data_IF_043435269213
#
_entry.id   IF_043435269213
#
_cell.length_a   1.000
_cell.length_b   1.000
_cell.length_c   1.000
_cell.angle_alpha   90.00
_cell.angle_beta   90.00
_cell.angle_gamma   90.00
#
_symmetry.space_group_name_H-M   'P 1'
#
loop_
_entity.id
_entity.type
_entity.pdbx_description
1 polymer ?
#
# COMPACT_ATOMS: atom_id res chain seq x y z
N UNK A 1 -20.87 15.42 1.52
CA UNK A 1 -20.69 13.35 1.08
C UNK A 1 -19.80 12.81 1.19
N UNK A 2 -19.39 12.58 2.58
CA UNK A 2 -17.90 12.08 2.87
C UNK A 2 -17.49 10.75 1.33
N UNK A 3 -16.68 11.34 0.55
CA UNK A 3 -15.90 10.84 -0.15
C UNK A 3 -15.42 9.05 0.70
N UNK A 4 -16.29 8.43 1.11
CA UNK A 4 -15.60 7.25 0.85
C UNK A 4 -14.29 6.59 0.45
N UNK A 5 -13.12 6.53 1.06
CA UNK A 5 -12.04 6.25 0.63
C UNK A 5 -12.12 4.88 -0.29
N UNK A 6 -12.17 5.15 -1.80
CA UNK A 6 -12.41 3.92 -2.66
C UNK A 6 -10.92 3.18 -2.46
N UNK A 7 -10.95 1.82 -2.27
CA UNK A 7 -10.01 0.92 -2.01
C UNK A 7 -10.13 -0.30 -2.74
N UNK A 8 -8.97 -1.21 -3.00
CA UNK A 8 -8.99 -2.25 -4.00
C UNK A 8 -9.40 -1.99 -5.22
N UNK A 9 -9.02 -1.32 -5.98
CA UNK A 9 -9.11 -1.05 -7.26
C UNK A 9 -8.15 -1.96 -8.03
N UNK A 10 -8.68 -2.07 -9.29
CA UNK A 10 -8.64 -3.66 -10.19
C UNK A 10 -9.01 -3.02 -11.77
N UNK A 11 -8.48 -3.29 -12.87
CA UNK A 11 -8.48 -2.60 -14.15
C UNK A 11 -8.67 -3.86 -14.84
N UNK A 12 -9.37 -3.63 -15.91
CA UNK A 12 -9.22 -4.61 -17.30
C UNK A 12 -9.37 -3.91 -18.26
N UNK A 13 -8.67 -4.72 -19.48
CA UNK A 13 -9.65 -3.82 -20.86
C UNK A 13 -10.84 -3.97 -21.63
N UNK A 14 -10.80 -3.08 -22.23
CA UNK A 14 -12.34 -2.79 -22.80
C UNK A 14 -12.23 -3.49 -24.24
N UNK A 15 -12.77 -4.73 -24.51
CA UNK A 15 -12.20 -5.16 -25.85
C UNK A 15 -13.43 -5.31 -26.56
N UNK A 16 -13.79 -4.05 -27.75
CA UNK A 16 -14.66 -4.28 -28.54
C UNK A 16 -14.34 -4.78 -29.84
N UNK A 17 -15.04 -6.17 -30.43
CA UNK A 17 -15.31 -6.39 -32.05
C UNK A 17 -13.96 -7.58 -31.63
N UNK A 18 -14.07 -8.09 -30.64
CA UNK A 18 -12.93 -10.06 -30.37
C UNK A 18 -11.89 -9.25 -29.85
N UNK A 19 -11.13 -7.72 -30.49
CA UNK A 19 -9.76 -7.89 -30.68
C UNK A 19 -9.18 -6.06 -30.59
N UNK A 20 -10.20 -5.11 -30.38
CA UNK A 20 -9.99 -3.69 -30.41
C UNK A 20 -10.19 -3.66 -28.89
N UNK A 21 -8.97 -2.74 -28.68
CA UNK A 21 -8.66 -2.14 -27.33
C UNK A 21 -9.57 -0.78 -27.36
N UNK A 22 -10.92 -0.56 -26.38
CA UNK A 22 -11.48 0.76 -26.77
C UNK A 22 -11.70 1.51 -25.02
N UNK A 23 -10.69 1.24 -24.54
CA UNK A 23 -10.33 1.80 -22.84
C UNK A 23 -10.77 0.60 -21.99
N UNK A 24 -11.19 0.91 -20.98
CA UNK A 24 -10.94 0.10 -19.47
C UNK A 24 -12.34 -0.20 -18.64
N UNK A 25 -12.45 -1.08 -18.21
CA UNK A 25 -13.25 -1.19 -16.90
C UNK A 25 -12.58 -1.23 -15.90
N UNK A 26 -13.05 -0.45 -14.74
CA UNK A 26 -12.14 -0.34 -13.78
C UNK A 26 -13.10 -0.84 -12.37
N UNK A 27 -12.73 -1.26 -11.35
CA UNK A 27 -13.75 -1.75 -10.49
C UNK A 27 -13.23 -1.37 -9.16
N UNK A 28 -13.55 -0.54 -8.41
CA UNK A 28 -13.18 -0.43 -6.90
C UNK A 28 -14.25 -0.22 -5.70
N UNK A 29 -14.23 -0.72 -4.66
CA UNK A 29 -14.55 -0.57 -2.84
C UNK A 29 -14.97 -0.18 -2.86
N UNK A 30 -15.16 0.61 -1.31
CA UNK A 30 -15.48 1.05 -0.27
C UNK A 30 -16.05 -0.01 1.05
N UNK A 31 -16.39 -0.05 2.50
CA UNK A 31 -16.08 -1.12 3.24
C UNK A 31 -17.90 -1.51 2.95
N UNK A 32 -18.64 -0.99 2.23
CA UNK A 32 -20.38 -1.38 2.18
C UNK A 32 -20.49 -1.53 0.67
N UNK A 33 -19.48 -0.93 -0.27
CA UNK A 33 -20.23 -0.79 -1.83
C UNK A 33 -19.27 -1.15 -2.96
N UNK A 34 -19.10 -1.66 -4.21
CA UNK A 34 -18.76 -1.94 -4.77
C UNK A 34 -18.84 -1.31 -6.10
N UNK A 35 -18.17 -0.45 -7.06
CA UNK A 35 -18.29 0.63 -7.99
C UNK A 35 -17.65 -0.14 -9.15
N UNK A 36 -17.99 -0.38 -10.54
CA UNK A 36 -17.76 -0.52 -11.79
C UNK A 36 -17.58 0.55 -12.55
N UNK A 37 -16.75 1.05 -13.31
CA UNK A 37 -16.90 1.96 -13.92
C UNK A 37 -15.93 1.75 -15.37
N UNK A 38 -17.22 2.18 -16.43
CA UNK A 38 -16.50 1.88 -18.00
C UNK A 38 -15.92 3.26 -18.20
N UNK A 39 -14.64 3.20 -19.27
CA UNK A 39 -13.79 4.72 -19.96
C UNK A 39 -13.92 3.82 -21.41
N UNK A 40 -14.36 4.85 -21.93
CA UNK A 40 -13.63 4.60 -23.71
C UNK A 40 -12.63 5.61 -23.93
N UNK A 41 -11.58 5.73 -24.78
CA UNK A 41 -10.53 6.59 -25.12
C UNK A 41 -10.70 6.88 -26.43
N UNK A 42 -10.26 8.16 -27.29
CA UNK A 42 -9.69 8.69 -28.46
C UNK A 42 -11.36 8.79 -28.80
N UNK A 43 -11.77 8.53 -29.87
CA UNK A 43 -13.08 8.69 -30.94
C UNK A 43 -14.04 7.80 -30.46
N UNK A 44 -13.91 6.42 -29.47
CA UNK A 44 -14.72 6.16 -28.94
C UNK A 44 -15.88 6.40 -27.75
N UNK A 45 -16.97 6.08 -27.91
CA UNK A 45 -18.56 6.83 -26.92
C UNK A 45 -18.85 5.23 -26.49
N UNK A 46 -19.66 5.20 -25.57
CA UNK A 46 -20.78 4.32 -24.68
C UNK A 46 -22.11 4.55 -24.95
N UNK A 47 -22.52 3.75 -25.97
CA UNK A 47 -24.05 4.19 -26.35
C UNK A 47 -24.77 3.38 -25.27
N UNK A 48 -24.60 2.28 -24.44
CA UNK A 48 -25.15 1.29 -23.89
C UNK A 48 -24.25 0.53 -22.76
N UNK A 49 -24.63 0.45 -21.84
CA UNK A 49 -23.60 -0.44 -20.90
C UNK A 49 -24.66 -1.76 -19.82
N UNK A 50 -24.02 -2.65 -19.48
CA UNK A 50 -24.22 -3.71 -18.66
C UNK A 50 -23.90 -4.26 -18.04
N UNK A 51 -24.24 -4.32 -16.32
CA UNK A 51 -23.13 -4.81 -15.53
C UNK A 51 -24.16 -5.98 -14.89
N UNK A 52 -23.42 -7.11 -14.84
CA UNK A 52 -24.04 -8.17 -13.53
C UNK A 52 -22.47 -8.55 -12.94
N UNK A 53 -23.02 -8.56 -11.45
CA UNK A 53 -22.45 -8.83 -10.80
C UNK A 53 -22.54 -10.57 -9.42
N UNK A 54 -21.64 -11.90 -9.38
CA UNK A 54 -21.98 -12.59 -9.12
C UNK A 54 -21.34 -13.11 -7.43
N UNK A 55 -21.48 -13.80 -6.89
CA UNK A 55 -20.52 -14.68 -5.99
C UNK A 55 -20.42 -16.46 -6.71
N UNK A 56 -20.58 -16.83 -7.84
CA UNK A 56 -20.45 -17.44 -8.16
C UNK A 56 -20.86 -17.44 -10.10
N UNK A 57 -19.59 -17.65 -10.72
CA UNK A 57 -20.15 -17.72 -12.47
C UNK A 57 -21.13 -18.16 -12.84
N UNK A 58 -21.46 -19.12 -12.19
CA UNK A 58 -22.69 -19.71 -12.82
C UNK A 58 -24.21 -19.06 -12.58
N UNK A 59 -23.82 -18.49 -11.69
CA UNK A 59 -25.26 -16.64 -11.20
C UNK A 59 -24.95 -15.60 -12.12
N UNK A 60 -24.22 -15.49 -13.23
CA UNK A 60 -23.95 -14.99 -13.91
C UNK A 60 -25.49 -15.39 -14.82
N UNK A 61 -26.35 -14.16 -15.62
CA UNK A 61 -27.24 -14.59 -16.64
C UNK A 61 -26.94 -14.75 -17.48
N UNK A 62 -26.89 -16.14 -17.94
CA UNK A 62 -27.37 -16.92 -19.19
C UNK A 62 -27.76 -18.33 -19.22
N UNK A 63 -27.56 -18.47 -20.69
CA UNK A 63 -28.27 -19.90 -21.48
C UNK A 63 -27.57 -20.48 -21.82
N UNK A 64 -27.17 -22.13 -21.97
CA UNK A 64 -26.66 -23.19 -22.46
C UNK A 64 -24.60 -22.40 -22.26
N UNK A 65 -24.24 -22.06 -20.97
CA UNK A 65 -23.04 -21.16 -21.26
C UNK A 65 -22.72 -19.84 -21.83
N UNK A 66 -23.75 -19.39 -22.77
CA UNK A 66 -23.83 -18.15 -23.68
C UNK A 66 -24.22 -17.27 -22.37
N UNK A 67 -23.41 -15.79 -21.62
CA UNK A 67 -24.12 -14.88 -21.72
C UNK A 67 -25.36 -13.77 -22.15
N UNK A 68 -26.35 -13.36 -21.19
CA UNK A 68 -27.30 -12.62 -22.13
C UNK A 68 -27.15 -11.21 -21.96
N UNK A 69 -26.54 -10.47 -22.58
CA UNK A 69 -25.97 -8.76 -21.80
C UNK A 69 -27.67 -8.07 -21.52
N UNK A 70 -29.00 -8.54 -22.22
CA UNK A 70 -30.37 -7.72 -21.81
C UNK A 70 -31.26 -8.24 -20.30
N UNK A 71 -30.04 -9.07 -20.20
CA UNK A 71 -30.64 -10.21 -18.54
C UNK A 71 -29.94 -9.35 -17.55
N UNK A 72 -28.69 -8.79 -17.56
CA UNK A 72 -28.00 -8.14 -16.84
C UNK A 72 -28.77 -7.01 -15.58
N UNK A 73 -28.65 -7.30 -14.33
CA UNK A 73 -29.47 -6.32 -13.95
C UNK A 73 -29.47 -5.08 -13.55
N UNK A 74 -28.45 -4.55 -14.01
CA UNK A 74 -28.05 -3.31 -14.32
C UNK A 74 -27.63 -2.92 -15.65
N UNK A 75 -28.12 -1.98 -16.18
CA UNK A 75 -27.78 -1.47 -17.44
C UNK A 75 -28.42 -0.44 -17.30
N UNK A 76 -27.40 0.71 -18.43
CA UNK A 76 -27.77 2.11 -18.77
C UNK A 76 -28.09 2.05 -20.77
N UNK A 77 -28.88 2.45 -20.96
CA UNK A 77 -29.42 2.82 -22.37
C UNK A 77 -29.30 4.42 -22.83
N UNK A 78 -29.28 4.24 -24.13
CA UNK A 78 -29.16 6.41 -24.56
C UNK A 78 -28.57 6.65 -24.36
N UNK A 79 -27.08 6.38 -23.90
CA UNK A 79 -25.79 6.98 -23.93
C UNK A 79 -24.58 7.84 -24.96
N UNK A 80 -24.12 9.07 -24.66
CA UNK A 80 -23.30 9.47 -25.38
C UNK A 80 -22.02 9.99 -24.44
N UNK A 81 -21.40 9.54 -24.36
CA UNK A 81 -20.44 9.34 -23.27
C UNK A 81 -19.46 8.55 -23.17
N UNK A 82 -18.31 8.71 -23.18
CA UNK A 82 -16.75 8.29 -22.38
C UNK A 82 -16.84 7.46 -20.95
N UNK A 83 -17.39 8.21 -20.18
CA UNK A 83 -17.15 7.64 -18.93
C UNK A 83 -18.86 6.94 -18.48
N UNK A 84 -18.96 5.91 -17.46
CA UNK A 84 -20.54 5.35 -17.16
C UNK A 84 -20.02 4.24 -15.91
N UNK A 85 -20.70 4.35 -14.77
CA UNK A 85 -20.39 4.07 -13.89
C UNK A 85 -22.22 3.44 -12.80
N UNK A 86 -21.42 1.94 -12.66
CA UNK A 86 -22.61 1.74 -11.48
C UNK A 86 -22.40 1.83 -10.01
N UNK A 87 -22.70 1.32 -8.99
CA UNK A 87 -22.11 1.52 -8.07
C UNK A 87 -23.63 0.64 -7.15
N UNK A 88 -22.92 -0.71 -6.00
CA UNK A 88 -24.13 -1.86 -5.85
C UNK A 88 -23.68 -1.56 -4.13
N UNK A 89 -24.57 -2.30 -3.22
CA UNK A 89 -23.72 -2.75 -1.94
C UNK A 89 -23.47 -4.11 -2.22
N UNK A 90 -22.67 -4.48 -1.51
CA UNK A 90 -21.66 -5.51 -1.01
C UNK A 90 -22.77 -6.72 -0.59
N UNK A 91 -23.46 -6.57 0.26
CA UNK A 91 -24.75 -7.23 1.01
C UNK A 91 -25.97 -7.24 0.21
N UNK A 92 -26.10 -6.48 -1.05
CA UNK A 92 -26.98 -7.04 -2.16
C UNK A 92 -26.74 -8.26 -3.00
N UNK A 93 -25.43 -8.16 -3.10
CA UNK A 93 -25.32 -9.36 -4.03
C UNK A 93 -24.79 -10.61 -2.93
N UNK A 94 -24.95 -10.55 -1.84
CA UNK A 94 -24.36 -11.48 -0.64
C UNK A 94 -23.05 -11.55 -0.73
N UNK A 95 -21.69 -11.26 -0.87
CA UNK A 95 -21.17 -11.09 -0.53
C UNK A 95 -20.50 -9.79 0.85
N UNK A 96 -19.63 -9.86 1.60
CA UNK A 96 -18.49 -9.23 2.30
C UNK A 96 -17.09 -8.91 1.35
N UNK A 97 -16.31 -7.76 1.95
CA UNK A 97 -14.92 -7.29 1.45
C UNK A 97 -13.78 -8.81 1.77
N UNK A 98 -13.34 -9.60 1.17
CA UNK A 98 -13.01 -10.40 0.89
C UNK A 98 -13.47 -11.99 0.03
N UNK A 99 -14.98 -11.27 -0.41
CA UNK A 99 -15.20 -12.53 -0.99
C UNK A 99 -14.82 -12.28 -2.45
N UNK A 100 -14.65 -13.34 -3.35
CA UNK A 100 -14.83 -13.39 -4.92
C UNK A 100 -16.00 -13.15 -5.48
N UNK A 101 -15.94 -12.25 -5.92
CA UNK A 101 -16.83 -11.78 -7.18
C UNK A 101 -16.20 -12.17 -8.61
N UNK A 102 -17.34 -12.40 -8.93
CA UNK A 102 -17.52 -12.21 -10.75
C UNK A 102 -18.37 -11.14 -11.75
N UNK A 103 -17.39 -10.53 -12.06
CA UNK A 103 -17.88 -9.70 -13.00
C UNK A 103 -18.19 -9.68 -14.45
N UNK A 104 -19.20 -9.39 -14.63
CA UNK A 104 -19.57 -9.49 -16.67
C UNK A 104 -20.01 -8.24 -17.00
N UNK A 105 -19.39 -7.59 -17.54
CA UNK A 105 -19.39 -6.48 -18.37
C UNK A 105 -19.52 -6.62 -20.17
N UNK A 106 -20.44 -6.05 -20.34
CA UNK A 106 -20.92 -5.54 -21.60
C UNK A 106 -21.45 -4.24 -21.83
N UNK A 107 -20.71 -3.10 -23.20
CA UNK A 107 -20.60 -2.28 -23.77
C UNK A 107 -21.50 -2.42 -25.25
N UNK A 108 -22.14 -1.47 -25.81
CA UNK A 108 -22.26 -1.12 -27.33
C UNK A 108 -21.52 0.12 -26.99
N UNK A 109 -20.69 0.37 -28.29
CA UNK A 109 -19.62 1.66 -28.28
C UNK A 109 -19.78 1.93 -29.50
N UNK A 110 -19.83 3.31 -30.06
CA UNK A 110 -19.88 4.02 -31.23
C UNK A 110 -18.18 4.76 -31.45
N UNK A 111 -17.96 4.51 -32.57
CA UNK A 111 -16.67 5.65 -33.22
C UNK A 111 -17.08 6.92 -33.94
N UNK A 112 -16.69 7.76 -33.32
CA UNK A 112 -17.07 9.29 -34.18
C UNK A 112 -15.86 10.09 -34.10
N UNK A 113 -15.30 10.08 -35.42
CA UNK A 113 -14.28 10.91 -36.04
C UNK A 113 -14.83 11.96 -36.89
N UNK A 114 -14.30 13.00 -36.70
CA UNK A 114 -14.42 14.56 -37.35
C UNK A 114 -15.99 14.90 -37.26
N UNK A 115 -16.87 14.09 -36.18
CA UNK A 115 -18.23 14.59 -36.13
C UNK A 115 -19.04 13.37 -36.81
N UNK A 116 -18.55 13.02 -37.34
CA UNK A 116 -18.94 11.58 -38.17
C UNK A 116 -19.60 10.38 -37.15
N UNK A 117 -20.40 9.68 -37.36
CA UNK A 117 -20.51 8.37 -36.58
C UNK A 117 -19.72 7.48 -38.08
N UNK A 118 -18.95 6.50 -37.74
CA UNK A 118 -18.51 5.99 -38.68
C UNK A 118 -18.07 4.10 -38.13
N UNK A 119 -18.88 3.95 -37.15
CA UNK A 119 -19.42 2.77 -36.63
C UNK A 119 -19.57 2.46 -35.42
N UNK A 120 -20.16 1.26 -35.33
CA UNK A 120 -20.37 0.81 -33.66
C UNK A 120 -19.86 -0.83 -33.50
N UNK A 121 -19.26 -1.17 -32.10
CA UNK A 121 -18.78 -2.43 -32.27
C UNK A 121 -19.64 -2.79 -30.48
N UNK A 122 -19.78 -4.35 -29.84
CA UNK A 122 -20.08 -4.67 -28.84
C UNK A 122 -18.61 -4.70 -27.93
N UNK A 123 -18.77 -4.32 -26.81
CA UNK A 123 -17.65 -4.69 -26.30
C UNK A 123 -17.75 -5.37 -24.93
N UNK A 124 -16.21 -6.04 -24.48
CA UNK A 124 -16.42 -6.54 -22.75
C UNK A 124 -15.48 -6.70 -22.11
N UNK A 125 -15.32 -5.98 -21.00
CA UNK A 125 -14.27 -6.04 -20.19
C UNK A 125 -13.61 -7.46 -19.94
N UNK A 126 -12.22 -7.27 -20.69
CA UNK A 126 -11.48 -8.53 -20.59
C UNK A 126 -11.16 -9.75 -19.33
N UNK A 127 -11.56 -11.12 -19.81
CA UNK A 127 -11.28 -11.99 -18.34
C UNK A 127 -11.36 -13.59 -19.24
N UNK A 128 -12.11 -14.04 -18.79
CA UNK A 128 -12.52 -15.81 -18.61
C UNK A 128 -13.51 -15.73 -19.48
N UNK A 129 -13.29 -16.81 -20.51
CA UNK A 129 -14.62 -16.67 -21.26
C UNK A 129 -15.42 -17.58 -20.52
N UNK A 130 -16.76 -17.13 -20.97
CA UNK A 130 -18.03 -17.89 -20.91
C UNK A 130 -17.96 -19.10 -21.49
N UNK A 131 -18.18 -20.25 -20.90
CA UNK A 131 -18.40 -21.53 -21.19
C UNK A 131 -19.17 -21.70 -22.68
N UNK A 132 -19.87 -20.79 -23.35
CA UNK A 132 -20.63 -21.10 -24.60
C UNK A 132 -19.95 -20.77 -25.61
N UNK A 133 -20.60 -20.10 -26.76
CA UNK A 133 -19.81 -20.33 -28.11
C UNK A 133 -19.68 -18.93 -28.60
N UNK A 134 -20.27 -17.82 -27.53
CA UNK A 134 -20.14 -16.68 -28.22
C UNK A 134 -18.68 -16.58 -27.52
N UNK A 135 -18.26 -15.07 -27.88
CA UNK A 135 -16.83 -14.21 -26.69
C UNK A 135 -17.03 -13.65 -25.68
N UNK A 136 -18.63 -13.64 -25.32
CA UNK A 136 -18.63 -12.72 -23.92
C UNK A 136 -17.68 -13.47 -22.38
N UNK A 137 -17.39 -12.51 -22.20
CA UNK A 137 -16.01 -12.70 -21.07
C UNK A 137 -16.85 -12.65 -19.13
N UNK A 138 -16.02 -12.61 -18.18
CA UNK A 138 -16.03 -12.51 -17.11
C UNK A 138 -14.42 -12.22 -16.40
N UNK A 139 -14.61 -11.13 -15.31
CA UNK A 139 -13.64 -10.81 -14.98
C UNK A 139 -13.76 -11.37 -13.03
N UNK A 140 -12.86 -12.05 -12.46
CA UNK A 140 -12.81 -11.97 -11.03
C UNK A 140 -11.98 -11.21 -10.30
N UNK A 141 -12.75 -10.64 -9.12
CA UNK A 141 -12.65 -9.66 -8.32
C UNK A 141 -12.89 -9.64 -6.66
N UNK A 142 -11.60 -9.80 -6.13
CA UNK A 142 -11.53 -9.76 -4.81
C UNK A 142 -12.04 -8.16 -3.87
N UNK A 143 -12.93 -7.73 -3.53
CA UNK A 143 -13.27 -6.37 -2.64
C UNK A 143 -12.61 -6.49 -1.51
N UNK A 144 -11.72 -5.76 -1.30
CA UNK A 144 -10.62 -5.22 -0.22
C UNK A 144 -11.18 -4.73 0.90
N UNK A 145 -10.75 -5.33 1.84
CA UNK A 145 -11.47 -4.02 3.15
C UNK A 145 -10.76 -2.70 2.78
N UNK A 146 -11.59 -1.70 3.25
CA UNK A 146 -11.45 -0.32 3.11
C UNK A 146 -10.79 0.12 4.37
N UNK A 147 -10.49 -0.46 5.13
CA UNK A 147 -9.86 -0.75 6.46
C UNK A 147 -8.05 -0.87 5.66
N UNK A 148 -7.75 -0.75 4.51
CA UNK A 148 -6.54 -1.19 4.05
C UNK A 148 -5.15 -1.69 4.95
N UNK A 149 -5.24 -2.71 5.33
CA UNK A 149 -4.62 -3.40 5.91
C UNK A 149 -3.20 -3.16 6.25
N UNK A 150 -2.73 -1.82 6.75
CA UNK A 150 -1.50 -1.30 7.29
C UNK A 150 -1.17 -2.22 8.47
N UNK A 151 -1.96 -3.39 9.00
CA UNK A 151 -2.09 -4.48 9.54
C UNK A 151 -0.21 -5.56 9.55
N UNK A 152 -0.26 -5.71 8.22
CA UNK A 152 0.59 -6.62 8.10
C UNK A 152 2.11 -5.93 8.28
N UNK A 153 2.08 -4.92 9.02
CA UNK A 153 3.44 -4.24 8.94
C UNK A 153 3.77 -4.16 10.69
N UNK A 154 5.07 -4.19 11.18
CA UNK A 154 5.35 -3.87 12.05
C UNK A 154 6.70 -3.36 12.54
N UNK A 155 6.69 -2.08 13.77
CA UNK A 155 7.33 -1.62 13.71
C UNK A 155 8.22 -2.06 15.38
N UNK A 156 9.16 -1.01 15.83
CA UNK A 156 9.07 -1.35 17.69
C UNK A 156 9.95 0.08 17.82
N UNK A 157 9.60 0.68 18.52
CA UNK A 157 10.63 1.82 19.79
C UNK A 157 11.53 0.97 20.13
N UNK A 158 12.61 2.02 20.47
CA UNK A 158 14.12 1.95 20.54
C UNK A 158 13.91 1.20 22.19
N UNK A 159 13.37 1.29 22.85
CA UNK A 159 12.95 0.57 24.14
C UNK A 159 12.77 -0.54 24.03
N UNK A 160 11.48 -1.63 22.90
CA UNK A 160 11.54 -2.05 22.48
C UNK A 160 12.95 -3.38 22.29
N UNK A 161 13.23 -2.58 21.29
CA UNK A 161 14.96 -3.09 20.16
C UNK A 161 15.83 -2.80 21.41
N UNK A 162 15.80 -2.32 22.29
CA UNK A 162 16.84 -2.02 23.68
C UNK A 162 16.56 -3.44 24.84
N UNK A 163 15.69 -4.29 24.24
CA UNK A 163 15.15 -5.23 25.43
C UNK A 163 16.54 -6.15 25.64
N UNK A 164 16.24 -7.43 26.60
CA UNK A 164 17.37 -8.41 26.73
C UNK A 164 16.33 -9.28 26.06
N UNK A 165 16.88 -10.69 25.40
CA UNK A 165 16.06 -11.44 24.39
C UNK A 165 15.24 -12.28 26.06
N UNK A 166 13.48 -12.84 26.37
CA UNK A 166 12.89 -12.74 27.04
C UNK A 166 11.59 -13.50 26.01
N UNK A 167 11.75 -14.61 26.18
CA UNK A 167 10.43 -15.16 25.55
C UNK A 167 10.47 -15.05 23.92
N UNK A 168 9.61 -13.88 23.31
CA UNK A 168 9.17 -13.86 22.45
C UNK A 168 9.29 -12.06 21.83
N UNK A 169 9.77 -11.38 23.24
CA UNK A 169 10.20 -10.04 22.87
C UNK A 169 10.89 -9.36 21.98
N UNK A 170 10.73 -8.53 21.19
CA UNK A 170 11.44 -7.32 20.08
C UNK A 170 13.20 -7.64 20.34
N UNK A 171 13.96 -8.02 21.89
CA UNK A 171 15.37 -8.14 22.06
C UNK A 171 15.47 -10.25 21.41
N UNK A 172 14.43 -10.84 21.14
CA UNK A 172 14.82 -12.12 20.60
C UNK A 172 14.97 -12.19 19.04
N UNK A 173 13.49 -10.87 18.62
CA UNK A 173 13.84 -11.17 17.29
C UNK A 173 14.87 -10.59 16.63
N UNK A 174 15.46 -9.57 17.28
CA UNK A 174 16.65 -8.45 17.10
C UNK A 174 17.93 -9.57 16.84
N UNK A 175 18.01 -10.37 18.12
CA UNK A 175 19.18 -11.48 17.99
C UNK A 175 19.31 -12.66 17.60
N UNK A 176 17.94 -12.92 16.63
CA UNK A 176 17.55 -14.39 15.90
C UNK A 176 18.27 -13.84 14.40
N UNK A 177 17.98 -12.22 14.04
CA UNK A 177 17.82 -11.55 12.40
C UNK A 177 18.90 -11.10 12.49
N UNK A 178 19.59 -10.47 13.10
CA UNK A 178 20.39 -9.02 13.20
C UNK A 178 21.62 -9.51 12.13
N UNK A 179 22.39 -10.49 12.41
CA UNK A 179 23.34 -10.71 11.39
C UNK A 179 22.91 -11.28 10.26
N UNK A 180 21.70 -11.87 9.83
CA UNK A 180 21.47 -11.75 8.57
C UNK A 180 21.15 -10.55 7.48
N UNK A 181 20.32 -9.35 8.77
CA UNK A 181 19.65 -7.99 7.88
C UNK A 181 21.10 -7.46 8.28
N UNK A 182 22.01 -7.53 9.23
CA UNK A 182 22.80 -6.24 9.14
C UNK A 182 24.27 -7.37 9.01
N UNK A 183 24.86 -7.57 7.68
CA UNK A 183 26.02 -8.88 7.66
C UNK A 183 27.40 -7.62 8.36
N UNK A 184 27.67 -6.42 8.22
CA UNK A 184 28.86 -5.55 8.23
C UNK A 184 28.17 -4.60 9.40
N UNK A 185 27.05 -5.11 9.91
CA UNK A 185 26.29 -4.24 10.80
C UNK A 185 25.73 -3.23 10.83
N UNK A 186 24.92 -2.55 11.92
CA UNK A 186 23.46 -1.39 11.25
C UNK A 186 24.65 -0.26 11.38
N UNK A 187 24.84 0.38 10.05
CA UNK A 187 25.10 2.25 10.38
C UNK A 187 24.35 2.98 10.32
N UNK A 188 24.67 4.02 11.24
CA UNK A 188 23.54 5.30 11.42
C UNK A 188 24.25 6.39 11.46
N UNK A 189 23.72 7.23 10.62
CA UNK A 189 24.26 8.89 10.69
C UNK A 189 24.81 8.90 8.84
N UNK A 190 26.15 10.10 9.01
CA UNK A 190 26.85 9.91 7.69
C UNK A 190 28.48 10.65 8.06
N UNK A 191 28.96 10.45 6.61
CA UNK A 191 30.46 11.08 6.80
C UNK A 191 31.29 10.62 8.23
N UNK A 192 31.84 11.56 8.73
CA UNK A 192 33.11 11.20 9.56
C UNK A 192 31.79 11.11 10.86
N UNK A 193 30.83 11.19 10.89
CA UNK A 193 29.70 10.99 12.75
C UNK A 193 28.65 10.20 12.17
N UNK A 194 29.11 8.88 11.95
CA UNK A 194 28.27 7.89 11.90
C UNK A 194 29.03 6.75 12.66
N UNK A 195 27.75 5.82 13.43
CA UNK A 195 28.33 4.99 13.76
C UNK A 195 27.91 3.78 13.48
N UNK A 196 28.55 2.82 13.74
CA UNK A 196 28.51 1.21 13.05
C UNK A 196 28.12 0.01 14.33
N UNK A 197 26.20 -0.01 14.84
CA UNK A 197 26.29 -1.35 15.54
C UNK A 197 26.69 -2.65 15.04
N UNK A 198 27.91 -3.30 15.21
CA UNK A 198 28.39 -4.42 14.77
C UNK A 198 28.13 -5.85 15.23
N UNK A 199 26.90 -6.17 16.12
CA UNK A 199 25.90 -6.87 16.50
C UNK A 199 24.53 -6.87 17.20
N UNK A 200 24.25 -7.69 17.48
CA UNK A 200 22.68 -7.16 18.25
C UNK A 200 22.85 -7.19 19.41
N UNK A 201 24.20 -7.42 20.23
CA UNK A 201 24.47 -6.82 21.72
C UNK A 201 24.72 -5.65 21.77
N UNK A 202 25.59 -5.52 20.78
CA UNK A 202 25.82 -3.71 19.89
C UNK A 202 24.32 -3.12 20.88
N UNK A 203 23.43 -3.32 19.60
CA UNK A 203 22.39 -3.04 19.56
C UNK A 203 21.41 -2.80 21.19
N UNK A 204 21.21 -3.91 21.69
CA UNK A 204 20.78 -4.22 23.03
C UNK A 204 21.55 -2.94 24.21
N UNK A 205 22.43 -2.82 24.37
CA UNK A 205 23.54 -2.54 24.70
C UNK A 205 23.45 -0.71 24.92
N UNK A 206 23.25 -0.14 23.43
CA UNK A 206 23.41 1.05 22.99
C UNK A 206 21.67 1.63 23.10
N UNK A 207 20.94 1.05 23.19
CA UNK A 207 19.65 1.57 23.70
C UNK A 207 18.73 0.97 24.76
N UNK A 208 17.78 1.81 25.26
CA UNK A 208 17.58 3.09 24.56
C UNK A 208 18.70 3.88 25.17
N UNK A 209 18.14 4.97 23.97
CA UNK A 209 19.12 6.74 24.75
C UNK A 209 17.99 8.01 25.00
N UNK A 210 18.55 8.47 25.76
CA UNK A 210 17.91 9.76 26.05
C UNK A 210 18.81 10.80 25.55
N UNK A 211 17.99 12.03 26.17
CA UNK A 211 18.70 13.75 26.19
C UNK A 211 17.78 14.32 25.17
N UNK A 212 18.38 15.32 24.41
CA UNK A 212 17.48 16.64 23.83
C UNK A 212 18.06 15.99 22.32
N UNK A 213 17.35 15.77 21.23
CA UNK A 213 17.90 15.45 19.72
C UNK A 213 18.72 16.09 19.32
N UNK A 214 19.89 15.90 18.99
CA UNK A 214 20.90 16.50 18.03
C UNK A 214 21.54 15.70 17.25
N UNK A 215 22.58 16.10 16.51
CA UNK A 215 23.70 14.93 15.37
C UNK A 215 24.59 14.43 16.65
N UNK A 216 25.19 13.44 16.31
CA UNK A 216 26.61 12.60 16.96
C UNK A 216 27.71 13.29 17.39
N UNK A 217 27.92 13.78 18.76
CA UNK A 217 29.83 13.61 19.03
C UNK A 217 30.71 12.96 18.25
N UNK A 218 31.81 14.06 17.86
CA UNK A 218 33.09 12.43 17.78
C UNK A 218 33.07 11.51 18.48
N UNK A 219 32.97 11.39 19.82
CA UNK A 219 33.04 10.40 20.62
C UNK A 219 32.38 9.16 20.45
N UNK A 220 30.79 9.96 19.79
CA UNK A 220 29.57 8.83 19.60
C UNK A 220 29.51 8.38 18.62
N UNK A 221 30.45 8.94 17.65
CA UNK A 221 30.66 8.23 16.17
C UNK A 221 31.84 7.08 16.54
N UNK A 222 31.23 5.80 16.69
CA UNK A 222 32.43 4.92 16.62
C UNK A 222 31.72 3.71 16.16
N UNK A 223 32.43 2.28 15.64
CA UNK A 223 32.00 1.18 15.60
C UNK A 223 31.75 0.50 17.33
N UNK A 224 29.96 -0.02 17.48
CA UNK A 224 29.98 -0.63 18.92
C UNK A 224 30.27 -2.07 18.66
N UNK A 225 30.70 -2.71 19.83
CA UNK A 225 30.92 -4.05 19.87
C UNK A 225 30.19 -5.00 20.31
N UNK A 226 29.06 -4.16 21.57
CA UNK A 226 28.39 -4.49 22.77
C UNK A 226 29.35 -4.60 24.24
N UNK A 227 30.57 -4.70 24.02
CA UNK A 227 31.54 -4.21 25.53
C UNK A 227 30.87 -3.14 26.20
N UNK A 228 31.78 -3.39 26.97
CA UNK A 228 31.73 -2.01 28.36
C UNK A 228 32.82 -1.14 28.24
N UNK A 229 33.38 -0.76 27.36
CA UNK A 229 33.95 -0.02 26.38
C UNK A 229 33.42 1.38 25.60
N UNK A 230 32.57 0.47 25.10
CA UNK A 230 31.52 1.52 24.84
C UNK A 230 30.80 2.72 24.81
N UNK A 231 30.56 3.69 24.31
CA UNK A 231 30.45 4.85 24.45
C UNK A 231 28.84 5.54 25.02
N UNK A 232 28.22 5.65 26.02
CA UNK A 232 27.23 6.23 26.02
C UNK A 232 26.54 7.15 25.28
N UNK A 233 25.47 7.04 24.30
CA UNK A 233 25.04 8.00 23.18
C UNK A 233 24.02 9.14 24.18
N UNK A 234 24.33 10.04 24.05
CA UNK A 234 23.54 11.19 24.90
C UNK A 234 22.52 11.89 23.98
N UNK A 235 21.80 11.46 23.08
CA UNK A 235 21.23 11.64 22.35
C UNK A 235 19.33 11.19 21.88
N UNK A 236 18.58 11.20 22.29
CA UNK A 236 17.43 10.29 22.00
C UNK A 236 17.32 10.03 20.48
N UNK A 237 17.32 11.03 19.89
CA UNK A 237 17.60 11.19 17.99
C UNK A 237 18.37 9.70 17.35
N UNK A 238 19.63 9.60 18.40
CA UNK A 238 20.39 7.93 18.08
C UNK A 238 19.42 6.70 17.67
N UNK A 239 18.64 6.76 18.75
CA UNK A 239 17.96 5.67 19.15
C UNK A 239 16.32 5.42 18.45
N UNK A 240 16.38 6.51 17.96
CA UNK A 240 15.46 6.41 17.19
C UNK A 240 15.17 6.48 15.92
N UNK A 241 16.68 6.90 15.21
CA UNK A 241 16.86 6.46 13.70
C UNK A 241 17.54 4.83 13.75
N UNK A 242 17.98 4.56 14.83
CA UNK A 242 18.54 2.62 15.05
C UNK A 242 17.34 1.94 15.24
N UNK A 243 16.17 2.08 16.15
CA UNK A 243 15.24 1.87 15.95
C UNK A 243 14.44 1.43 14.50
N UNK A 244 14.29 2.86 13.79
CA UNK A 244 13.21 2.88 12.52
C UNK A 244 13.99 1.99 11.49
N UNK A 245 16.08 1.84 11.60
CA UNK A 245 16.45 1.32 10.95
C UNK A 245 16.51 -0.04 10.52
N UNK A 246 16.23 -0.90 12.07
CA UNK A 246 15.87 -2.06 12.36
C UNK A 246 14.69 -2.22 11.75
N UNK A 247 13.68 -1.61 12.23
CA UNK A 247 12.00 -2.15 11.62
C UNK A 247 12.06 -2.11 10.01
N UNK A 248 12.71 -0.82 9.18
CA UNK A 248 12.92 -1.29 7.75
C UNK A 248 13.64 -1.92 7.45
N UNK A 249 14.34 -2.52 7.77
CA UNK A 249 15.22 -3.83 7.20
C UNK A 249 14.61 -5.33 7.82
N UNK A 250 14.18 -5.34 8.79
CA UNK A 250 13.06 -6.58 9.43
C UNK A 250 11.93 -6.99 8.51
N UNK A 251 11.46 -5.36 7.88
CA UNK A 251 10.44 -6.31 6.93
C UNK A 251 10.78 -6.40 6.01
N UNK A 252 12.25 -6.60 5.33
CA UNK A 252 12.47 -7.79 4.11
C UNK A 252 12.26 -9.19 4.56
N UNK A 253 11.77 -9.56 5.78
CA UNK A 253 11.77 -10.94 6.82
C UNK A 253 10.18 -11.01 6.69
N UNK A 254 10.01 -11.82 6.42
CA UNK A 254 8.30 -12.45 6.35
C UNK A 254 7.85 -13.09 7.40
N UNK A 255 8.64 -13.41 8.38
CA UNK A 255 8.51 -14.05 10.28
C UNK A 255 8.46 -12.75 10.82
N UNK A 256 8.74 -11.64 10.59
CA UNK A 256 8.54 -10.02 11.07
C UNK A 256 7.11 -9.58 10.96
N UNK A 257 6.83 -10.06 10.29
CA UNK A 257 4.88 -9.39 9.29
C UNK A 257 4.24 -10.04 10.39
N UNK A 258 3.08 -9.19 10.29
CA UNK A 258 1.91 -9.97 10.72
C UNK A 258 0.82 -10.83 10.09
N UNK A 259 1.61 -10.12 8.46
CA UNK A 259 0.61 -11.03 7.46
C UNK A 259 1.40 -10.07 6.08
N UNK A 260 0.88 -10.11 4.85
CA UNK A 260 0.90 -9.91 3.90
C UNK A 260 0.88 -7.93 3.80
N UNK A 261 1.93 -8.01 2.92
CA UNK A 261 2.08 -5.96 3.03
C UNK A 261 1.79 -5.91 1.51
N UNK A 262 0.89 -4.70 1.35
CA UNK A 262 0.85 -4.21 -0.33
C UNK A 262 2.19 -3.31 -0.93
N UNK A 263 2.94 -3.03 0.02
CA UNK A 263 4.51 -2.39 -0.30
C UNK A 263 5.44 -2.70 0.82
N UNK A 264 6.68 -2.33 0.57
CA UNK A 264 7.40 -2.03 1.80
C UNK A 264 7.37 -1.09 2.63
N UNK A 265 7.28 -1.00 3.99
CA UNK A 265 7.65 0.10 4.76
C UNK A 265 8.32 0.78 4.74
N UNK A 266 9.36 0.91 4.00
CA UNK A 266 10.08 1.82 3.47
C UNK A 266 9.16 2.75 2.48
N UNK A 267 8.75 2.25 1.87
CA UNK A 267 7.75 2.81 1.11
C UNK A 267 5.92 3.64 1.05
N UNK A 268 5.62 2.85 2.94
CA UNK A 268 4.85 3.60 2.88
C UNK A 268 5.10 5.59 3.17
N UNK A 269 4.20 6.00 3.33
CA UNK A 269 3.81 7.53 3.27
C UNK A 269 3.30 8.37 4.81
N UNK A 270 4.10 9.24 5.35
CA UNK A 270 3.39 9.96 6.31
C UNK A 270 2.31 10.79 5.73
N UNK A 271 1.18 10.23 6.56
CA UNK A 271 -0.06 11.45 6.31
C UNK A 271 -0.78 11.86 7.35
N UNK A 272 0.19 12.16 8.66
CA UNK A 272 -0.62 12.57 10.01
C UNK A 272 -0.44 14.43 9.35
N UNK A 273 -1.36 15.20 9.14
CA UNK A 273 -1.15 16.75 9.16
C UNK A 273 -0.13 17.45 10.04
N UNK A 274 -0.53 16.66 10.86
CA UNK A 274 0.30 17.86 12.13
C UNK A 274 1.82 17.67 11.74
N UNK A 275 2.51 16.22 11.34
CA UNK A 275 3.74 15.97 11.33
C UNK A 275 4.43 16.79 10.43
N UNK A 276 5.58 17.24 10.70
CA UNK A 276 6.30 18.24 10.31
C UNK A 276 7.63 17.11 8.81
N UNK A 277 6.76 15.85 8.35
CA UNK A 277 7.24 14.87 7.77
C UNK A 277 6.26 14.46 6.40
N UNK A 278 4.92 15.42 6.88
CA UNK A 278 4.16 14.88 6.19
C UNK A 278 4.42 15.17 4.65
N UNK A 279 3.73 13.13 3.83
CA UNK A 279 3.85 13.57 2.71
C UNK A 279 5.57 12.57 2.05
N UNK A 280 6.04 12.85 2.82
CA UNK A 280 7.76 12.06 2.85
C UNK A 280 7.59 10.47 3.67
N UNK A 281 8.20 9.49 2.70
CA UNK A 281 8.10 8.19 2.75
C UNK A 281 8.87 7.88 4.77
N UNK A 282 8.47 6.39 4.86
CA UNK A 282 9.67 6.37 5.44
C UNK A 282 10.74 6.19 5.21
N UNK A 283 11.49 5.60 4.21
CA UNK A 283 12.72 5.61 3.66
C UNK A 283 13.09 6.96 3.59
N UNK A 284 12.53 8.01 3.31
CA UNK A 284 12.76 9.45 3.16
C UNK A 284 13.45 10.04 4.49
N UNK A 285 12.26 9.48 4.98
CA UNK A 285 12.32 9.85 6.52
C UNK A 285 13.83 9.50 7.48
N UNK A 286 14.19 8.27 7.31
CA UNK A 286 15.39 7.40 7.62
C UNK A 286 16.54 8.03 7.09
N UNK A 287 16.39 8.37 5.80
CA UNK A 287 17.75 8.87 5.22
C UNK A 287 17.70 10.41 5.38
N UNK A 288 16.83 11.21 5.13
CA UNK A 288 16.99 12.73 6.08
C UNK A 288 17.32 12.83 7.92
N UNK A 289 16.89 11.10 8.35
CA UNK A 289 17.46 11.65 9.69
C UNK A 289 18.78 10.56 10.02
N UNK A 290 19.55 9.61 9.20
CA UNK A 290 20.81 9.78 9.16
C UNK A 290 21.57 11.01 8.88
N UNK A 291 21.13 11.68 7.70
CA UNK A 291 21.59 13.03 7.36
C UNK A 291 21.49 13.91 8.52
N UNK A 292 20.78 14.19 9.15
CA UNK A 292 20.80 15.29 10.44
C UNK A 292 21.95 14.55 11.33
N UNK A 293 21.73 13.18 11.87
CA UNK A 293 22.17 12.61 12.76
C UNK A 293 23.59 12.58 12.45
N UNK A 294 24.31 12.59 11.19
CA UNK A 294 26.31 12.73 11.16
C UNK A 294 26.02 13.96 10.63
N UNK A 295 25.17 15.23 10.98
CA UNK A 295 25.48 16.33 10.52
C UNK A 295 25.61 17.03 9.27
N UNK A 296 25.26 16.28 8.70
CA UNK A 296 24.94 16.06 6.92
C UNK A 296 23.76 17.25 6.58
N UNK A 297 24.07 18.02 6.03
CA UNK A 297 22.87 18.92 5.40
C UNK A 297 21.58 18.10 5.48
N UNK A 298 20.67 18.51 5.91
CA UNK A 298 19.27 17.90 5.86
C UNK A 298 18.25 18.98 5.75
N UNK A 299 16.93 18.89 5.31
CA UNK A 299 15.65 19.56 5.33
C UNK A 299 15.38 20.20 6.65
N UNK A 300 14.80 18.97 7.67
CA UNK A 300 14.68 19.19 8.87
C UNK A 300 15.73 18.90 9.87
N UNK A 301 15.28 19.48 10.96
CA UNK A 301 16.16 19.67 12.33
C UNK A 301 16.15 18.18 12.97
N UNK A 302 17.18 17.89 13.58
CA UNK A 302 17.43 16.79 14.15
C UNK A 302 16.55 16.23 15.42
N UNK A 303 15.89 17.60 15.88
CA UNK A 303 14.17 17.40 16.68
C UNK A 303 12.77 16.84 15.71
N UNK A 304 13.03 17.68 14.98
CA UNK A 304 11.85 17.32 13.78
C UNK A 304 11.93 15.90 13.47
N UNK A 305 12.93 15.04 12.53
CA UNK A 305 13.33 14.04 12.37
C UNK A 305 13.19 13.23 13.78
N UNK A 306 13.34 13.58 15.24
CA UNK A 306 12.95 12.80 16.00
C UNK A 306 12.10 12.40 16.31
N UNK A 307 11.27 13.27 15.80
CA UNK A 307 10.00 13.36 16.17
C UNK A 307 9.13 12.31 15.28
N UNK A 308 9.70 12.75 14.06
CA UNK A 308 8.78 11.63 12.64
C UNK A 308 9.54 10.15 13.14
N UNK A 309 10.91 9.75 13.72
CA UNK A 309 10.98 8.89 13.56
C UNK A 309 10.72 8.31 14.80
N UNK A 310 10.03 8.42 15.81
CA UNK A 310 9.46 8.24 16.77
C UNK A 310 8.11 7.54 16.43
N UNK A 311 7.40 8.32 15.92
CA UNK A 311 6.17 8.28 15.17
C UNK A 311 6.31 6.80 14.15
N UNK A 312 6.77 6.74 13.22
CA UNK A 312 7.08 5.82 12.43
C UNK A 312 6.94 4.71 13.61
N UNK A 313 8.26 4.51 14.34
CA UNK A 313 8.67 3.39 15.23
C UNK A 313 7.20 2.87 15.97
N UNK A 314 6.42 3.94 16.30
CA UNK A 314 5.55 3.74 17.73
C UNK A 314 3.98 3.46 16.82
N UNK A 315 4.32 3.13 14.89
CA UNK A 315 3.14 3.71 14.32
C UNK A 315 2.27 1.88 14.14
N UNK A 316 3.09 1.05 14.49
CA UNK A 316 2.91 -0.39 13.90
C UNK A 316 3.55 -1.23 15.32
N UNK A 317 3.81 -0.97 17.06
CA UNK A 317 4.61 -1.50 17.67
C UNK A 317 3.95 -2.69 17.83
N UNK A 318 4.53 -4.13 17.81
CA UNK A 318 4.52 -5.00 18.09
C UNK A 318 3.57 -6.54 16.81
N UNK A 319 3.60 -4.76 16.00
CA UNK A 319 2.55 -5.29 14.79
C UNK A 319 0.96 -5.51 15.28
N UNK A 320 0.34 -5.02 16.03
CA UNK A 320 -0.62 -4.76 17.00
C UNK A 320 -2.20 -4.04 16.33
N UNK A 321 -2.99 -5.12 16.00
CA UNK A 321 -4.31 -4.57 15.07
C UNK A 321 -5.16 -3.31 15.31
N UNK A 322 -4.55 -3.10 17.03
CA UNK A 322 -5.25 -1.77 17.46
C UNK A 322 -4.86 -0.22 17.14
N UNK A 323 -3.25 -0.50 16.84
CA UNK A 323 -2.60 0.48 16.59
C UNK A 323 -2.02 0.69 15.18
N UNK A 324 -2.52 0.26 14.53
CA UNK A 324 -2.41 0.94 13.07
C UNK A 324 -2.68 1.70 12.30
N UNK A 325 -3.46 3.07 13.06
CA UNK A 325 -4.23 3.93 12.34
C UNK A 325 -3.99 5.05 12.20
N UNK A 326 -3.83 6.25 11.34
CA UNK A 326 -3.76 7.17 10.46
C UNK A 326 -2.44 8.21 10.73
N UNK A 327 -1.60 7.38 10.81
CA UNK A 327 -0.11 7.76 10.72
C UNK A 327 0.64 7.46 10.31
N UNK A 328 0.72 6.64 8.79
CA UNK A 328 1.21 5.89 7.63
C UNK A 328 -0.08 5.99 6.53
N UNK A 329 0.50 5.88 5.83
CA UNK A 329 -0.29 5.30 4.88
C UNK A 329 0.29 4.97 3.04
N UNK A 330 -0.54 4.29 2.56
CA UNK A 330 0.08 3.70 1.29
C UNK A 330 0.15 5.07 -0.17
N UNK A 331 0.90 5.18 -0.65
CA UNK A 331 1.94 6.11 -1.57
C UNK A 331 0.01 5.92 -2.60
N UNK A 332 -0.86 7.01 -2.45
CA UNK A 332 -1.70 6.94 -3.83
C UNK A 332 -1.30 7.38 -4.76
N UNK A 333 -1.30 7.02 -6.35
CA UNK A 333 -0.76 7.10 -7.82
C UNK A 333 -1.67 8.51 -7.62
N UNK A 334 0.24 9.24 -8.49
CA UNK A 334 -0.37 11.11 -8.37
C UNK A 334 -1.74 11.18 -9.44
N UNK A 335 -2.95 11.37 -9.45
CA UNK A 335 -3.99 11.39 -10.64
C UNK A 335 -2.99 11.66 -12.20
N UNK A 336 -3.06 11.35 -13.49
CA UNK A 336 -2.42 11.83 -14.63
C UNK A 336 -3.32 12.92 -14.77
N UNK A 337 -2.30 14.67 -14.92
CA UNK A 337 -2.89 15.20 -15.25
C UNK A 337 -3.56 15.21 -16.79
N UNK A 338 -4.50 15.12 -16.77
CA UNK A 338 -5.29 15.11 -18.22
C UNK A 338 -4.69 16.34 -19.25
#
# INVERSE_FOLDING_TARGET
MDSAEACGEASVELIAGQHIDVGSVTVYNDETTVCVEFATEADWYLTETHLAIATDPAGLPQKNGNPIPGQFPLHHEDLWTQHDAFCVLLADIGAEPGDPLYIATHAAVAQEIDGELVGGETAWGQGHDFPGKNWGMYFEYVPSTCDGELCGYRTQTQGGWGTSCQGNNPGCYRDAHFDAAFPDGLVVGCDDLHATLLSSAAVERALPTGGGPRALLPEEAVSYDGSDADPTVGTVFFGQVVALGLSVAFDAFDDYKQGDTPVPLADLVIADPESPCLGMSVGEVLAAANAALGGCPAALSAAELSDCAAMINEAYVDGDAEVCRGTLEIPTPTPIPG
#
